data_IF_232905083639
#
_entry.id   IF_232905083639
#
_cell.length_a   1.000
_cell.length_b   1.000
_cell.length_c   1.000
_cell.angle_alpha   90.00
_cell.angle_beta   90.00
_cell.angle_gamma   90.00
#
_symmetry.space_group_name_H-M   'P 1'
#
loop_
_entity.id
_entity.type
_entity.pdbx_description
1 polymer ?
#
# COMPACT_ATOMS: atom_id res chain seq x y z
N UNK A 1 3.89 -73.43 1.80
CA UNK A 1 4.61 -72.39 3.10
C UNK A 1 5.69 -72.15 2.39
N UNK A 2 5.62 -70.80 2.13
CA UNK A 2 6.84 -70.20 1.23
C UNK A 2 6.78 -68.71 2.60
N UNK A 3 7.95 -68.39 3.64
CA UNK A 3 8.13 -67.40 4.14
C UNK A 3 8.87 -66.10 3.01
N UNK A 4 8.06 -64.95 3.17
CA UNK A 4 8.61 -64.14 2.37
C UNK A 4 9.04 -62.64 3.59
N UNK A 5 10.46 -62.73 3.31
CA UNK A 5 11.66 -62.12 4.46
C UNK A 5 11.38 -60.53 3.68
N UNK A 6 10.73 -59.73 4.73
CA UNK A 6 10.51 -58.18 3.82
C UNK A 6 12.13 -57.58 4.70
N UNK A 7 12.87 -57.29 3.60
CA UNK A 7 13.99 -56.53 4.03
C UNK A 7 13.55 -55.23 4.29
N UNK A 8 14.32 -54.85 5.47
CA UNK A 8 13.72 -53.11 5.56
C UNK A 8 14.96 -52.31 4.94
N UNK A 9 15.09 -51.40 3.92
CA UNK A 9 15.99 -50.76 3.70
C UNK A 9 15.68 -49.27 4.22
N UNK A 10 16.44 -49.05 5.32
CA UNK A 10 16.01 -47.02 5.47
C UNK A 10 16.67 -46.13 4.61
N UNK A 11 15.42 -45.62 3.99
CA UNK A 11 15.62 -44.13 3.59
C UNK A 11 16.74 -43.22 3.97
N UNK A 12 18.01 -43.15 3.88
CA UNK A 12 18.36 -41.72 4.01
C UNK A 12 18.02 -40.78 3.29
N UNK A 13 17.36 -39.95 3.68
CA UNK A 13 17.00 -38.55 3.44
C UNK A 13 17.98 -38.03 3.53
N UNK A 14 18.73 -36.75 2.94
CA UNK A 14 19.66 -35.84 3.33
C UNK A 14 18.45 -34.84 3.16
N UNK A 15 18.73 -33.99 4.06
CA UNK A 15 18.43 -33.07 4.39
C UNK A 15 18.59 -31.50 3.65
N UNK A 16 17.89 -31.83 2.40
CA UNK A 16 18.42 -30.27 1.42
C UNK A 16 18.28 -29.18 2.07
N UNK A 17 18.75 -28.70 3.61
CA UNK A 17 18.52 -27.00 3.46
C UNK A 17 19.12 -26.40 2.64
N UNK A 18 18.75 -26.15 1.45
CA UNK A 18 18.37 -25.00 0.56
C UNK A 18 18.28 -23.72 1.38
N UNK A 19 19.26 -22.73 1.82
CA UNK A 19 19.21 -21.79 2.39
C UNK A 19 19.02 -20.62 1.09
N UNK A 20 17.24 -20.45 1.09
CA UNK A 20 17.38 -19.23 0.54
C UNK A 20 18.28 -18.17 0.20
N UNK A 21 19.03 -17.68 -0.59
CA UNK A 21 19.82 -16.53 -0.71
C UNK A 21 18.58 -15.25 -0.29
N UNK A 22 19.61 -14.87 0.83
CA UNK A 22 18.38 -13.47 1.91
C UNK A 22 18.30 -12.10 0.20
N UNK A 23 17.08 -12.28 0.05
CA UNK A 23 16.49 -10.98 -0.81
C UNK A 23 17.42 -9.91 -0.41
N UNK A 24 18.10 -9.63 -1.34
CA UNK A 24 18.70 -8.34 -1.62
C UNK A 24 17.68 -6.96 -0.88
N UNK A 25 18.74 -5.93 -0.14
CA UNK A 25 17.72 -5.39 0.70
C UNK A 25 17.87 -4.37 -0.39
N UNK A 26 16.68 -3.45 -0.97
CA UNK A 26 16.20 -2.44 -1.77
C UNK A 26 17.13 -1.21 -1.06
N UNK A 27 17.63 -0.25 -1.95
CA UNK A 27 18.42 1.28 -1.33
C UNK A 27 16.83 1.81 -1.33
N UNK A 28 16.75 3.09 -0.30
CA UNK A 28 15.29 3.57 -1.33
C UNK A 28 16.51 5.27 -1.03
N UNK A 29 15.96 6.07 -1.71
CA UNK A 29 16.33 7.45 -1.68
C UNK A 29 16.19 7.87 -0.23
N UNK A 30 16.85 8.79 0.41
CA UNK A 30 16.83 9.69 1.36
C UNK A 30 16.08 10.52 1.46
N UNK A 31 15.85 11.10 2.47
CA UNK A 31 14.72 12.40 2.11
C UNK A 31 16.01 13.38 2.57
N UNK A 32 16.20 14.13 1.40
CA UNK A 32 17.36 15.24 1.77
C UNK A 32 16.61 16.75 1.93
N UNK A 33 17.38 17.44 2.55
CA UNK A 33 17.51 18.88 2.85
C UNK A 33 17.53 19.97 1.50
N UNK A 34 16.34 21.02 1.04
CA UNK A 34 16.67 21.70 -0.09
C UNK A 34 16.34 21.33 -1.54
N UNK A 35 15.42 20.38 -1.66
CA UNK A 35 14.78 19.38 -2.44
C UNK A 35 13.72 20.68 -2.46
N UNK A 36 13.54 21.33 -3.81
CA UNK A 36 12.20 22.07 -4.05
C UNK A 36 11.14 21.58 -4.60
N UNK A 37 10.31 21.22 -3.93
CA UNK A 37 8.61 20.84 -4.53
C UNK A 37 8.34 21.13 -5.55
N UNK A 38 8.17 21.08 -6.68
CA UNK A 38 7.85 20.79 -8.02
C UNK A 38 5.92 20.48 -8.39
N UNK A 39 5.13 21.51 -8.16
CA UNK A 39 3.19 21.40 -8.24
C UNK A 39 3.35 22.18 -10.28
N UNK A 40 2.67 20.93 -10.59
CA UNK A 40 2.04 19.99 -9.97
C UNK A 40 2.38 18.62 -9.64
N UNK A 41 3.23 18.46 -9.69
CA UNK A 41 4.18 17.18 -10.14
C UNK A 41 4.39 16.44 -8.72
N UNK A 42 4.55 17.39 -7.51
CA UNK A 42 4.55 17.04 -6.32
C UNK A 42 3.28 16.46 -5.58
N UNK A 43 1.87 17.20 -6.32
CA UNK A 43 0.83 16.52 -5.71
C UNK A 43 0.86 15.14 -6.26
N UNK A 44 1.63 14.54 -7.04
CA UNK A 44 1.06 12.78 -7.22
C UNK A 44 1.92 11.88 -6.41
N UNK A 45 2.45 10.48 -6.66
CA UNK A 45 2.73 9.68 -6.11
C UNK A 45 4.76 9.79 -6.28
N UNK A 46 5.03 9.31 -5.39
CA UNK A 46 6.23 9.16 -5.32
C UNK A 46 6.87 7.97 -5.21
N UNK A 47 6.71 7.07 -6.01
CA UNK A 47 6.64 6.10 -5.77
C UNK A 47 7.88 5.27 -5.58
N UNK A 48 9.12 5.50 -5.48
CA UNK A 48 11.01 5.13 -5.14
C UNK A 48 10.90 5.14 -4.17
N UNK A 49 10.38 6.14 -3.28
CA UNK A 49 10.23 6.33 -1.64
C UNK A 49 9.73 5.09 -0.85
N UNK A 50 10.00 4.85 0.34
CA UNK A 50 9.19 3.63 0.95
C UNK A 50 7.64 3.97 1.53
N UNK A 51 7.52 4.70 1.64
CA UNK A 51 6.68 5.38 2.35
C UNK A 51 6.07 6.65 1.77
N UNK A 52 4.68 6.43 1.61
CA UNK A 52 3.99 7.81 1.00
C UNK A 52 2.63 7.79 1.71
N UNK A 53 2.10 9.13 2.32
CA UNK A 53 0.37 9.06 2.75
C UNK A 53 -0.30 10.21 2.33
N UNK A 54 -1.44 10.13 2.27
CA UNK A 54 -1.97 10.78 1.65
C UNK A 54 -3.50 11.14 2.84
N UNK A 55 -3.76 12.06 3.50
CA UNK A 55 -4.32 12.16 5.17
C UNK A 55 -5.39 13.53 4.85
N UNK A 56 -6.46 13.27 5.22
CA UNK A 56 -7.54 14.19 4.86
C UNK A 56 -8.33 14.37 6.21
N UNK A 57 -9.02 15.03 7.08
CA UNK A 57 -9.22 15.14 7.79
C UNK A 57 -10.22 16.40 7.64
N UNK A 58 -11.68 16.17 8.49
CA UNK A 58 -12.32 17.44 8.37
C UNK A 58 -13.48 17.42 9.21
N UNK A 59 -13.86 18.67 10.00
CA UNK A 59 -15.50 18.75 10.14
C UNK A 59 -16.49 18.69 8.91
N UNK A 60 -17.67 18.32 9.29
CA UNK A 60 -18.52 18.38 8.60
C UNK A 60 -19.58 19.52 9.16
N UNK A 61 -19.64 20.59 7.99
CA UNK A 61 -21.31 21.27 8.08
C UNK A 61 -22.60 20.29 8.03
N UNK A 62 -22.72 20.00 9.03
CA UNK A 62 -24.08 18.52 9.12
C UNK A 62 -25.19 18.95 9.94
N UNK A 63 -26.69 18.92 9.91
CA UNK A 63 -28.02 19.16 10.58
C UNK A 63 -27.46 18.94 12.20
N UNK A 64 -26.55 17.66 12.07
CA UNK A 64 -25.90 17.24 13.70
C UNK A 64 -24.39 18.14 13.89
N UNK A 65 -24.13 18.76 15.12
CA UNK A 65 -23.18 19.15 15.78
C UNK A 65 -22.12 18.10 15.62
N UNK A 66 -21.00 18.69 15.46
CA UNK A 66 -19.77 17.63 16.04
C UNK A 66 -19.49 16.93 15.44
N UNK A 67 -20.22 16.59 13.72
CA UNK A 67 -19.77 15.91 13.08
C UNK A 67 -18.32 15.59 11.96
N UNK A 68 -17.42 14.67 12.29
CA UNK A 68 -16.17 14.59 11.77
C UNK A 68 -15.98 12.96 10.96
N UNK A 69 -14.77 13.66 10.03
CA UNK A 69 -14.28 12.22 9.28
C UNK A 69 -13.06 12.48 9.20
N UNK A 70 -11.81 11.24 8.68
CA UNK A 70 -10.84 10.87 8.28
C UNK A 70 -10.82 10.02 6.76
N UNK A 71 -10.08 10.40 5.76
CA UNK A 71 -9.42 9.67 5.19
C UNK A 71 -7.98 9.60 5.09
N UNK A 72 -7.38 8.21 4.81
CA UNK A 72 -6.41 7.93 4.72
C UNK A 72 -6.37 7.02 4.01
N UNK A 73 -5.16 7.55 3.42
CA UNK A 73 -4.24 6.46 1.80
C UNK A 73 -2.74 6.38 2.23
N UNK A 74 -2.37 5.44 2.18
CA UNK A 74 -0.79 4.86 2.81
C UNK A 74 -0.44 3.93 2.16
N UNK A 75 0.45 4.12 1.14
CA UNK A 75 1.57 3.29 -0.02
C UNK A 75 2.85 2.45 0.82
N UNK A 76 2.91 1.81 0.55
CA UNK A 76 4.44 1.22 1.42
C UNK A 76 4.92 0.44 0.08
N UNK A 77 6.33 0.25 -0.12
CA UNK A 77 7.40 -0.28 -1.40
C UNK A 77 8.06 -1.14 -0.28
N UNK A 78 7.30 -2.38 -0.20
CA UNK A 78 8.12 -3.39 1.12
C UNK A 78 9.74 -4.04 1.01
N UNK A 79 10.02 -3.43 -0.68
CA UNK A 79 11.22 -4.07 -1.39
C UNK A 79 11.47 -5.85 -1.07
N UNK A 80 10.65 -6.67 -0.51
CA UNK A 80 10.69 -8.07 -0.95
C UNK A 80 10.32 -8.80 -1.57
N UNK A 81 9.58 -7.70 -2.85
CA UNK A 81 9.05 -8.20 -3.85
C UNK A 81 9.77 -8.34 -5.46
N UNK A 82 10.81 -6.96 -5.22
CA UNK A 82 11.27 -6.17 -6.37
C UNK A 82 12.28 -7.52 -7.26
N UNK A 83 12.59 -8.39 -7.08
CA UNK A 83 13.10 -9.44 -7.77
C UNK A 83 12.05 -10.67 -8.41
N UNK A 84 10.73 -10.49 -7.82
CA UNK A 84 9.51 -11.43 -8.40
C UNK A 84 9.42 -11.27 -9.66
N UNK A 85 9.33 -12.43 -10.73
CA UNK A 85 8.67 -12.23 -11.75
C UNK A 85 7.34 -12.78 -11.66
N UNK A 86 6.84 -11.91 -11.30
CA UNK A 86 5.32 -12.15 -11.05
C UNK A 86 4.46 -11.12 -11.36
N UNK A 87 3.51 -10.82 -12.11
CA UNK A 87 2.58 -9.72 -12.89
C UNK A 87 1.65 -9.35 -11.42
N UNK A 88 1.34 -10.02 -10.27
CA UNK A 88 0.96 -9.78 -9.13
C UNK A 88 1.93 -9.72 -8.24
N UNK A 89 3.14 -9.30 -7.92
CA UNK A 89 4.24 -9.42 -7.40
C UNK A 89 4.14 -7.82 -6.53
N UNK A 90 3.88 -7.90 -5.20
CA UNK A 90 3.61 -7.41 -4.28
C UNK A 90 4.75 -5.79 -3.88
N UNK A 91 5.29 -5.61 -5.22
CA UNK A 91 5.80 -4.06 -5.20
C UNK A 91 5.72 -2.84 -4.46
N UNK A 92 4.37 -2.90 -4.68
CA UNK A 92 3.60 -1.08 -4.05
C UNK A 92 2.71 -2.36 -3.41
N UNK A 93 1.82 -1.66 -2.31
CA UNK A 93 0.85 -1.98 -1.51
C UNK A 93 -0.15 -0.84 -1.63
N UNK A 94 -1.03 -0.37 -1.26
CA UNK A 94 -1.96 0.61 -1.00
C UNK A 94 -2.38 0.24 0.02
N UNK A 95 -2.78 0.69 1.21
CA UNK A 95 -4.13 1.22 2.09
C UNK A 95 -5.34 1.78 2.46
N UNK A 96 -6.24 1.61 2.89
CA UNK A 96 -7.18 2.79 2.55
C UNK A 96 -8.10 2.83 3.99
N UNK A 97 -8.39 4.17 4.89
CA UNK A 97 -8.89 3.73 5.75
C UNK A 97 -10.12 4.88 6.19
N UNK A 98 -11.24 4.79 5.97
CA UNK A 98 -11.52 5.71 6.29
C UNK A 98 -13.01 5.80 7.44
N UNK A 99 -13.09 6.63 8.13
CA UNK A 99 -13.84 6.78 9.33
C UNK A 99 -14.71 8.12 9.84
N UNK A 100 -15.97 7.96 10.05
CA UNK A 100 -17.10 8.98 10.44
C UNK A 100 -17.15 8.72 11.94
N UNK A 101 -17.21 10.19 12.50
CA UNK A 101 -17.65 10.23 13.76
C UNK A 101 -19.07 10.88 14.10
N UNK A 102 -19.95 10.39 14.52
CA UNK A 102 -21.16 11.18 14.47
C UNK A 102 -21.60 10.98 16.17
N UNK A 103 -21.65 11.88 16.82
CA UNK A 103 -22.00 12.34 18.53
C UNK A 103 -23.11 11.28 18.21
N UNK A 104 -23.03 10.27 19.93
CA UNK A 104 -23.77 9.68 20.56
C UNK A 104 -23.94 7.88 19.45
N UNK A 105 -22.94 7.94 18.31
CA UNK A 105 -22.79 6.83 17.93
C UNK A 105 -21.47 6.73 18.14
N UNK A 106 -21.18 4.90 17.97
CA UNK A 106 -19.87 4.77 17.84
C UNK A 106 -19.27 4.88 16.52
N UNK A 107 -18.04 5.02 16.31
CA UNK A 107 -17.08 5.49 15.34
C UNK A 107 -17.39 4.55 14.06
N UNK A 108 -17.61 4.70 13.24
CA UNK A 108 -18.08 4.32 12.13
C UNK A 108 -16.42 4.36 11.00
N UNK A 109 -16.51 3.00 10.44
CA UNK A 109 -14.93 2.82 9.60
C UNK A 109 -15.28 1.80 8.96
N UNK A 110 -14.20 2.09 7.60
CA UNK A 110 -13.95 1.26 6.83
C UNK A 110 -12.47 1.06 6.27
N UNK A 111 -12.17 -0.11 5.67
CA UNK A 111 -10.65 -0.28 5.53
C UNK A 111 -10.37 -0.92 4.31
N UNK A 112 -9.07 -0.76 3.67
CA UNK A 112 -8.95 -1.47 2.31
C UNK A 112 -7.13 -1.64 2.22
N UNK A 113 -6.79 -2.85 1.66
CA UNK A 113 -5.28 -3.25 1.19
C UNK A 113 -5.48 -3.88 -0.07
N UNK A 114 -4.46 -3.30 -1.04
CA UNK A 114 -4.70 -4.25 -2.40
C UNK A 114 -3.26 -3.51 -3.20
N UNK A 115 -2.65 -4.41 -3.95
CA UNK A 115 -1.30 -4.08 -4.67
C UNK A 115 -1.85 -2.99 -5.91
N UNK A 116 -0.55 -2.50 -5.92
CA UNK A 116 -0.89 -0.96 -6.99
C UNK A 116 -0.90 -1.66 -8.57
N UNK A 117 -0.47 -3.05 -8.60
CA UNK A 117 -0.99 -3.79 -9.71
C UNK A 117 -2.27 -4.55 -9.74
N UNK A 118 -2.61 -5.16 -8.75
CA UNK A 118 -3.99 -5.69 -8.30
C UNK A 118 -4.55 -4.73 -7.36
N UNK A 119 -5.50 -4.39 -7.78
CA UNK A 119 -6.89 -3.50 -6.91
C UNK A 119 -6.80 -1.99 -6.77
N UNK A 120 -5.31 -1.69 -6.44
CA UNK A 120 -4.97 -0.25 -6.15
C UNK A 120 -4.36 0.23 -7.37
N UNK A 121 -4.54 1.64 -7.79
CA UNK A 121 -3.59 2.66 -8.42
C UNK A 121 -2.98 3.66 -7.95
N UNK A 122 -2.22 4.47 -8.25
CA UNK A 122 -1.48 5.68 -8.05
C UNK A 122 -1.03 6.21 -9.40
N UNK A 123 -1.25 7.60 -9.42
CA UNK A 123 -0.64 8.90 -10.64
C UNK A 123 0.56 9.24 -10.09
N UNK A 124 1.14 9.41 -10.96
CA UNK A 124 3.15 10.46 -10.33
C UNK A 124 2.97 11.58 -11.02
N UNK A 125 2.16 12.27 -12.20
CA UNK A 125 1.61 13.66 -12.44
C UNK A 125 1.10 14.40 -12.27
N UNK A 126 0.13 13.78 -11.21
CA UNK A 126 -0.53 14.73 -10.69
C UNK A 126 -1.37 13.69 -9.17
N UNK A 127 -1.94 14.42 -8.34
CA UNK A 127 -2.90 13.58 -7.10
C UNK A 127 -4.02 12.68 -7.38
N UNK A 128 -3.80 11.46 -8.09
CA UNK A 128 -4.70 10.64 -8.05
C UNK A 128 -4.66 9.54 -7.86
N UNK A 129 -5.50 9.00 -6.36
CA UNK A 129 -4.72 7.38 -5.76
C UNK A 129 -6.14 7.12 -5.55
N UNK A 130 -6.37 5.26 -5.47
CA UNK A 130 -7.25 4.64 -5.78
C UNK A 130 -7.40 3.29 -5.62
N UNK A 131 -8.20 2.96 -4.36
CA UNK A 131 -8.28 1.49 -4.38
C UNK A 131 -9.98 0.73 -4.46
N UNK A 132 -9.78 -0.11 -5.25
CA UNK A 132 -11.65 -0.42 -5.97
C UNK A 132 -12.18 0.93 -6.07
N UNK A 133 -13.56 0.83 -5.54
CA UNK A 133 -13.91 2.18 -5.42
C UNK A 133 -13.82 3.62 -5.01
N UNK A 134 -12.34 3.28 -3.80
CA UNK A 134 -12.07 4.31 -3.57
C UNK A 134 -11.39 5.58 -4.09
N UNK A 135 -11.68 6.87 -3.94
CA UNK A 135 -10.28 7.68 -5.24
C UNK A 135 -10.33 8.94 -4.51
N UNK A 136 -9.27 9.48 -4.17
CA UNK A 136 -8.43 10.38 -3.82
C UNK A 136 -8.34 11.04 -4.94
N UNK A 137 -8.48 12.19 -5.79
CA UNK A 137 -8.02 12.96 -7.15
C UNK A 137 -8.46 14.42 -6.98
N UNK A 138 -7.04 15.17 -6.82
CA UNK A 138 -6.95 16.76 -7.35
C UNK A 138 -8.05 17.25 -8.80
N UNK A 139 -9.06 17.95 -8.78
CA UNK A 139 -9.42 18.51 -9.55
C UNK A 139 -8.93 19.93 -9.77
N UNK A 140 -8.63 20.55 -10.56
CA UNK A 140 -8.38 21.74 -11.16
C UNK A 140 -9.96 22.37 -11.23
N UNK A 141 -9.93 23.79 -10.14
CA UNK A 141 -10.98 24.69 -10.11
C UNK A 141 -10.75 25.53 -11.42
N UNK A 142 -11.47 25.86 -12.70
CA UNK A 142 -11.19 27.48 -13.20
C UNK A 142 -10.30 28.03 -12.70
N UNK A 143 -9.38 28.41 -12.85
CA UNK A 143 -8.53 29.79 -12.81
C UNK A 143 -8.23 29.64 -11.09
N UNK A 144 -8.48 29.44 -10.49
CA UNK A 144 -7.53 29.20 -8.69
C UNK A 144 -7.04 28.24 -8.16
N UNK A 145 -6.14 28.28 -8.59
CA UNK A 145 -5.56 27.29 -7.46
C UNK A 145 -5.85 27.00 -6.08
N UNK A 146 -6.33 25.87 -5.97
CA UNK A 146 -6.20 25.49 -4.51
C UNK A 146 -4.79 25.34 -3.66
N UNK A 147 -4.53 26.28 -2.93
CA UNK A 147 -3.18 26.19 -1.62
C UNK A 147 -3.06 24.95 -1.63
#
# INVERSE_FOLDING_TARGET
MRRRSFLATPLLLPTLTSAAPAAAAIAYPPVEAGVQLRFPRDHGAHPDFRTEWWYVTGALDAPQADVGFQLTFFRSRPGIAEGLRSPIAARQIVFAHAALTVPGEGLQHAERAARANLGARFATDDLDVSIGAWRMFRQEIDGRESL
#
